data_IF_072552882248
#
_entry.id   IF_072552882248
#
_cell.length_a   1.000
_cell.length_b   1.000
_cell.length_c   1.000
_cell.angle_alpha   90.00
_cell.angle_beta   90.00
_cell.angle_gamma   90.00
#
_symmetry.space_group_name_H-M   'P 1'
#
loop_
_entity.id
_entity.type
_entity.pdbx_description
1 polymer ?
#
# COMPACT_ATOMS: atom_id res chain seq x y z
N UNK A 1 -6.53 -3.54 6.50
CA UNK A 1 -7.39 -3.39 5.29
C UNK A 1 -8.01 -4.44 4.64
N UNK A 2 -7.02 -5.63 4.67
CA UNK A 2 -7.90 -6.95 4.04
C UNK A 2 -9.05 -7.80 4.58
N UNK A 3 -8.63 -7.34 5.69
CA UNK A 3 -9.75 -8.12 6.85
C UNK A 3 -11.32 -7.20 6.84
N UNK A 4 -10.84 -6.01 6.88
CA UNK A 4 -11.86 -5.10 6.57
C UNK A 4 -12.88 -5.31 5.24
N UNK A 5 -12.24 -5.60 3.96
CA UNK A 5 -12.56 -5.54 2.64
C UNK A 5 -13.37 -6.94 2.75
N UNK A 6 -12.83 -7.97 3.73
CA UNK A 6 -13.53 -9.68 3.84
C UNK A 6 -14.98 -9.11 4.36
N UNK A 7 -14.63 -8.76 5.39
CA UNK A 7 -16.27 -8.24 6.10
C UNK A 7 -17.21 -7.43 5.31
N UNK A 8 -16.68 -6.23 4.70
CA UNK A 8 -17.91 -5.44 4.34
C UNK A 8 -18.11 -5.86 3.08
N UNK A 9 -17.92 -6.75 2.34
CA UNK A 9 -18.23 -7.72 1.20
C UNK A 9 -18.04 -6.56 0.23
N UNK A 10 -17.18 -5.47 0.03
CA UNK A 10 -17.06 -4.68 -0.71
C UNK A 10 -16.62 -5.40 -2.24
N UNK A 11 -17.54 -4.48 -3.27
CA UNK A 11 -17.16 -4.63 -4.74
C UNK A 11 -15.51 -4.18 -4.93
N UNK A 12 -14.69 -4.75 -5.99
CA UNK A 12 -13.91 -4.53 -5.99
C UNK A 12 -13.69 -3.04 -6.97
N UNK A 13 -14.56 -2.32 -6.98
CA UNK A 13 -14.61 -0.74 -7.77
C UNK A 13 -14.68 -0.02 -6.13
N UNK A 14 -15.09 -0.27 -5.11
CA UNK A 14 -14.77 0.52 -3.84
C UNK A 14 -13.23 0.46 -3.23
N UNK A 15 -12.65 -0.63 -3.63
CA UNK A 15 -11.58 -1.62 -2.39
C UNK A 15 -10.39 0.42 -2.82
N UNK A 16 -10.44 0.60 -3.76
CA UNK A 16 -9.26 1.96 -4.04
C UNK A 16 -9.33 3.04 -3.15
N UNK A 17 -10.61 3.35 -3.53
CA UNK A 17 -11.64 4.57 -2.75
C UNK A 17 -11.37 4.39 -1.03
N UNK A 18 -11.62 3.38 -0.63
CA UNK A 18 -12.02 3.07 0.82
C UNK A 18 -10.43 3.01 1.52
N UNK A 19 -9.53 2.32 0.30
CA UNK A 19 -7.89 2.10 1.22
C UNK A 19 -7.36 3.79 0.99
N UNK A 20 -7.64 4.28 -0.02
CA UNK A 20 -7.05 5.59 -0.28
C UNK A 20 -7.79 6.87 0.74
N UNK A 21 -8.68 6.81 1.65
CA UNK A 21 -8.78 7.24 2.39
C UNK A 21 -8.71 6.97 4.01
N UNK A 22 -7.76 6.03 3.89
CA UNK A 22 -6.94 5.90 5.45
C UNK A 22 -5.31 6.61 5.42
N UNK A 23 -5.16 6.98 3.69
CA UNK A 23 -3.83 7.23 3.80
C UNK A 23 -3.43 8.49 4.30
N UNK A 24 -2.34 8.93 5.29
CA UNK A 24 -2.09 10.07 5.84
C UNK A 24 -0.72 10.55 5.05
N UNK A 25 -0.09 11.71 5.68
CA UNK A 25 0.88 12.23 5.88
C UNK A 25 1.54 12.45 3.81
N UNK A 26 2.93 11.51 4.50
CA UNK A 26 3.94 11.75 2.69
C UNK A 26 2.80 10.76 2.20
N UNK A 27 1.99 9.53 2.37
CA UNK A 27 1.30 8.93 1.76
C UNK A 27 -0.07 9.54 1.19
N UNK A 28 -0.34 10.00 1.31
CA UNK A 28 -1.31 10.85 1.02
C UNK A 28 -1.28 11.85 -0.14
N UNK A 29 0.30 12.45 0.36
CA UNK A 29 0.54 13.73 -0.85
C UNK A 29 0.97 12.41 -2.24
N UNK A 30 1.58 11.47 -2.20
CA UNK A 30 2.07 10.62 -2.88
C UNK A 30 1.06 10.31 -3.75
N UNK A 31 -0.14 9.64 -2.66
CA UNK A 31 -1.54 9.26 -3.87
C UNK A 31 -1.84 10.51 -4.68
N UNK A 32 -1.86 11.52 -4.21
CA UNK A 32 -2.61 12.75 -5.10
C UNK A 32 -1.73 13.02 -6.01
N UNK A 33 -0.15 13.07 -5.78
CA UNK A 33 0.72 13.02 -7.02
C UNK A 33 0.27 12.42 -8.35
N UNK A 34 -0.07 10.75 -7.57
CA UNK A 34 0.06 9.30 -8.33
C UNK A 34 -1.69 9.60 -9.40
N UNK A 35 -2.35 10.11 -8.61
CA UNK A 35 -4.10 10.81 -9.65
C UNK A 35 -3.72 11.65 -10.23
N UNK A 36 -3.42 12.72 -9.89
CA UNK A 36 -3.32 14.14 -10.94
C UNK A 36 -2.17 13.27 -12.03
N UNK A 37 -1.19 12.28 -11.84
CA UNK A 37 -0.42 12.22 -13.06
C UNK A 37 -1.23 10.98 -14.07
N UNK A 38 -1.74 10.30 -13.53
CA UNK A 38 -2.61 9.02 -14.13
C UNK A 38 -4.12 9.44 -14.77
N UNK A 39 -4.43 10.09 -13.60
CA UNK A 39 -5.93 10.89 -14.28
C UNK A 39 -6.87 9.62 -12.90
N UNK A 40 -8.27 10.70 -12.71
CA UNK A 40 -8.71 9.50 -11.77
C UNK A 40 -9.61 8.63 -12.31
N UNK A 41 -9.92 8.19 -13.43
CA UNK A 41 -10.64 7.35 -14.11
C UNK A 41 -9.62 6.14 -14.21
N UNK A 42 -8.47 6.27 -14.69
CA UNK A 42 -7.17 5.10 -14.70
C UNK A 42 -7.04 4.69 -13.47
N UNK A 43 -6.84 5.68 -12.29
CA UNK A 43 -6.18 5.53 -11.20
C UNK A 43 -7.57 4.53 -9.82
N UNK A 44 -8.54 5.03 -10.28
CA UNK A 44 -9.62 4.13 -9.49
C UNK A 44 -10.47 3.23 -9.90
N UNK A 45 -10.01 2.59 -11.52
CA UNK A 45 -10.02 1.84 -12.17
C UNK A 45 -9.13 0.48 -12.20
N UNK A 46 -7.82 1.21 -11.35
CA UNK A 46 -6.63 -0.01 -10.71
C UNK A 46 -7.51 -1.20 -10.07
N UNK A 47 -7.01 -2.09 -9.61
CA UNK A 47 -7.34 -3.66 -8.92
C UNK A 47 -6.98 -3.32 -7.14
N UNK A 48 -7.01 -3.70 -6.39
CA UNK A 48 -6.35 -3.29 -5.08
C UNK A 48 -4.91 -4.33 -5.21
N UNK A 49 -4.72 -5.02 -5.43
CA UNK A 49 -3.43 -6.20 -5.97
C UNK A 49 -2.35 -5.26 -6.45
N UNK A 50 -2.76 -4.11 -7.36
CA UNK A 50 -1.83 -3.54 -8.24
C UNK A 50 -1.30 -2.09 -7.29
N UNK A 51 -2.56 -1.93 -6.06
CA UNK A 51 -2.38 -0.75 -5.27
C UNK A 51 -1.30 -1.30 -4.08
N UNK A 52 -1.43 -2.41 -3.34
CA UNK A 52 -0.61 -3.27 -2.87
C UNK A 52 0.97 -3.32 -3.01
N UNK A 53 0.89 -3.55 -4.57
CA UNK A 53 2.63 -3.94 -5.10
C UNK A 53 2.46 -2.38 -4.93
N UNK A 54 2.58 -1.59 -5.68
CA UNK A 54 2.79 0.20 -5.71
C UNK A 54 3.30 0.55 -4.17
N UNK A 55 2.52 0.37 -3.07
CA UNK A 55 3.05 0.67 -1.60
C UNK A 55 3.55 0.10 -1.47
N UNK A 56 4.20 -1.52 -1.26
CA UNK A 56 5.20 -1.88 -0.77
C UNK A 56 6.06 -1.72 -1.36
N UNK A 57 6.39 -1.39 -2.68
CA UNK A 57 7.93 -1.14 -3.51
C UNK A 57 8.17 0.20 -3.18
N UNK A 58 7.36 1.04 -2.63
CA UNK A 58 7.39 2.70 -2.15
C UNK A 58 8.40 2.45 -0.73
N UNK A 59 7.47 1.92 0.03
CA UNK A 59 7.43 1.75 1.75
C UNK A 59 8.03 0.81 2.29
N UNK A 60 8.24 -0.67 1.79
CA UNK A 60 8.84 -1.64 2.00
C UNK A 60 10.09 -1.86 1.01
N UNK A 61 11.48 -1.60 1.30
CA UNK A 61 12.03 -1.15 0.79
C UNK A 61 13.32 -2.51 0.85
N UNK A 62 13.37 -3.57 -0.31
CA UNK A 62 13.20 -4.63 0.07
C UNK A 62 14.76 -4.49 1.31
N UNK A 63 15.38 -3.58 0.66
CA UNK A 63 17.18 -3.75 1.49
C UNK A 63 16.87 -3.16 2.85
N UNK A 64 15.50 -2.86 3.29
CA UNK A 64 15.23 -2.56 5.04
C UNK A 64 14.80 -3.48 5.42
N UNK A 65 14.28 -4.29 4.62
CA UNK A 65 13.89 -6.11 4.92
C UNK A 65 14.48 -6.65 5.76
N UNK A 66 15.78 -6.96 4.28
CA UNK A 66 16.78 -7.48 4.88
C UNK A 66 17.84 -7.25 6.15
N UNK A 67 17.87 -5.77 6.06
CA UNK A 67 18.47 -5.21 7.40
C UNK A 67 18.32 -5.48 8.34
N UNK A 68 16.55 -5.50 8.53
CA UNK A 68 15.83 -5.69 10.04
C UNK A 68 15.83 -7.54 9.75
N UNK A 69 15.87 -8.28 9.08
CA UNK A 69 16.54 -9.71 9.02
C UNK A 69 17.66 -9.95 9.91
N UNK A 70 18.73 -9.72 9.42
CA UNK A 70 19.95 -9.99 9.70
C UNK A 70 20.14 -9.05 11.31
N UNK A 71 19.54 -8.03 11.59
CA UNK A 71 19.21 -7.02 13.04
C UNK A 71 19.04 -8.31 14.01
N UNK A 72 17.51 -8.91 13.49
CA UNK A 72 17.01 -10.11 14.23
C UNK A 72 17.86 -11.34 14.49
N UNK A 73 18.27 -11.78 13.48
CA UNK A 73 19.26 -12.97 13.29
C UNK A 73 20.16 -12.84 14.60
N UNK A 74 20.82 -11.07 14.42
CA UNK A 74 22.02 -11.02 15.71
C UNK A 74 21.54 -11.15 16.64
N UNK A 75 20.35 -10.35 16.95
CA UNK A 75 20.13 -10.81 18.33
C UNK A 75 19.60 -11.81 19.14
N UNK A 76 18.87 -13.02 17.67
CA UNK A 76 18.96 -14.87 18.80
C UNK A 76 20.06 -15.19 18.45
N UNK A 77 21.38 -15.25 18.07
CA UNK A 77 22.32 -15.55 18.60
C UNK A 77 23.28 -14.98 20.05
N UNK A 78 22.32 -14.02 20.09
CA UNK A 78 22.57 -13.41 21.65
C UNK A 78 21.96 -13.95 22.59
#
# INVERSE_FOLDING_TARGET
METVFRISNRTVENQIKFATCTLLGSALTWWNSHVKTIGHDVTYAMTWTKLKKKMTDRYCPRGEIKKLEVEMWNLKLK
#
